data_IF_254149599215
#
_entry.id   IF_254149599215
#
_cell.length_a   1.000
_cell.length_b   1.000
_cell.length_c   1.000
_cell.angle_alpha   90.00
_cell.angle_beta   90.00
_cell.angle_gamma   90.00
#
_symmetry.space_group_name_H-M   'P 1'
#
loop_
_entity.id
_entity.type
_entity.pdbx_description
1 polymer ?
#
# COMPACT_ATOMS: atom_id res chain seq x y z
N UNK A 1 15.39 53.48 -53.24
CA UNK A 1 15.13 52.56 -52.80
C UNK A 1 15.14 52.43 -51.12
N UNK A 2 15.92 53.59 -50.86
CA UNK A 2 15.81 53.78 -49.28
C UNK A 2 14.90 54.10 -48.39
N UNK A 3 14.10 55.17 -48.81
CA UNK A 3 12.36 55.43 -48.21
C UNK A 3 11.16 54.28 -48.15
N UNK A 4 11.84 53.62 -49.47
CA UNK A 4 10.66 51.61 -49.20
C UNK A 4 11.23 51.38 -48.15
N UNK A 5 11.98 50.83 -48.16
CA UNK A 5 12.78 50.37 -46.85
C UNK A 5 12.58 50.74 -45.14
N UNK A 6 12.77 51.74 -45.31
CA UNK A 6 12.24 52.51 -44.04
C UNK A 6 10.69 52.60 -43.49
N UNK A 7 10.12 52.55 -44.62
CA UNK A 7 9.08 52.51 -44.29
C UNK A 7 8.07 50.94 -43.61
N UNK A 8 8.80 50.20 -44.75
CA UNK A 8 8.80 48.33 -44.61
C UNK A 8 8.93 48.27 -42.91
N UNK A 9 10.21 48.58 -42.65
CA UNK A 9 10.59 48.66 -40.96
C UNK A 9 9.83 49.23 -40.13
N UNK A 10 9.50 50.30 -40.86
CA UNK A 10 8.54 51.39 -39.48
C UNK A 10 7.46 50.39 -39.58
N UNK A 11 6.55 49.82 -40.39
CA UNK A 11 5.54 48.88 -40.47
C UNK A 11 6.16 47.78 -39.57
N UNK A 12 6.85 47.04 -40.28
CA UNK A 12 7.19 45.33 -39.76
C UNK A 12 7.05 45.81 -37.79
N UNK A 13 7.73 47.01 -37.69
CA UNK A 13 7.90 47.32 -36.08
C UNK A 13 7.02 47.67 -35.62
N UNK A 14 5.65 47.77 -36.00
CA UNK A 14 5.02 48.50 -35.38
C UNK A 14 3.85 47.18 -35.15
N UNK A 15 4.08 46.40 -36.33
CA UNK A 15 3.20 44.54 -36.05
C UNK A 15 4.02 43.95 -35.21
N UNK A 16 5.25 44.29 -34.91
CA UNK A 16 6.07 42.85 -34.03
C UNK A 16 5.66 43.65 -32.53
N UNK A 17 5.74 44.91 -32.02
CA UNK A 17 5.10 45.84 -31.08
C UNK A 17 3.67 45.31 -30.70
N UNK A 18 2.93 45.26 -31.44
CA UNK A 18 1.12 45.22 -31.47
C UNK A 18 1.26 43.34 -31.39
N UNK A 19 2.20 42.58 -31.82
CA UNK A 19 2.39 41.40 -31.70
C UNK A 19 2.54 40.71 -30.22
N UNK A 20 4.02 41.35 -29.73
CA UNK A 20 4.42 41.17 -28.54
C UNK A 20 3.30 41.38 -27.06
N UNK A 21 2.88 42.74 -27.31
CA UNK A 21 1.79 43.28 -26.49
C UNK A 21 0.97 42.27 -26.24
N UNK A 22 0.18 41.68 -27.43
CA UNK A 22 -0.80 40.95 -27.45
C UNK A 22 -0.34 39.62 -26.47
N UNK A 23 1.05 39.13 -26.69
CA UNK A 23 1.24 37.85 -25.92
C UNK A 23 1.31 37.75 -24.54
N UNK A 24 2.11 39.16 -23.90
CA UNK A 24 1.86 39.52 -22.55
C UNK A 24 0.90 39.46 -21.81
N UNK A 25 -0.13 39.89 -22.67
CA UNK A 25 -1.73 40.25 -22.28
C UNK A 25 -2.57 38.27 -21.73
N UNK A 26 -2.00 37.93 -22.77
CA UNK A 26 -2.22 36.69 -22.69
C UNK A 26 -1.72 35.37 -21.33
N UNK A 27 -0.29 35.90 -20.50
CA UNK A 27 -0.08 35.45 -19.60
C UNK A 27 -0.89 35.19 -18.16
N UNK A 28 -1.43 36.31 -18.24
CA UNK A 28 -2.29 36.75 -16.90
C UNK A 28 -3.65 35.68 -16.88
N UNK A 29 -3.84 34.97 -17.48
CA UNK A 29 -5.25 34.78 -17.69
C UNK A 29 -4.94 32.68 -16.93
N UNK A 30 -4.31 32.61 -15.88
CA UNK A 30 -4.14 31.17 -15.56
C UNK A 30 -5.01 31.17 -14.05
N UNK A 31 -5.94 32.04 -13.83
CA UNK A 31 -6.19 31.64 -12.60
C UNK A 31 -8.03 31.39 -13.05
N UNK A 32 -8.01 29.75 -12.61
CA UNK A 32 -9.61 29.36 -12.88
C UNK A 32 -9.82 29.20 -11.88
N UNK A 33 -11.48 30.40 -11.62
CA UNK A 33 -12.25 30.36 -10.30
C UNK A 33 -12.73 29.20 -10.30
N UNK A 34 -12.70 28.34 -9.68
CA UNK A 34 -13.40 27.20 -9.01
C UNK A 34 -14.16 27.55 -7.51
N UNK A 35 -14.98 27.36 -7.72
CA UNK A 35 -16.42 27.70 -6.56
C UNK A 35 -15.70 26.94 -5.46
N UNK A 36 -15.97 27.12 -3.80
CA UNK A 36 -15.54 26.23 -3.20
C UNK A 36 -16.11 24.81 -2.60
N UNK A 37 -17.45 25.01 -3.40
CA UNK A 37 -17.92 23.44 -3.31
C UNK A 37 -17.60 22.36 -4.15
N UNK A 38 -16.63 23.04 -5.14
CA UNK A 38 -16.62 22.21 -6.62
C UNK A 38 -14.58 22.15 -6.40
N UNK A 39 -14.10 22.56 -4.84
CA UNK A 39 -12.50 21.95 -4.35
C UNK A 39 -12.50 20.92 -3.56
N UNK A 40 -13.59 20.30 -3.54
CA UNK A 40 -13.40 18.72 -2.73
C UNK A 40 -13.41 18.19 -3.44
N UNK A 41 -13.13 17.14 -3.35
CA UNK A 41 -13.77 15.28 -3.64
C UNK A 41 -14.18 14.86 -2.47
N UNK A 42 -15.55 14.09 -2.61
CA UNK A 42 -15.79 13.08 -1.69
C UNK A 42 -15.21 11.87 -1.82
N UNK A 43 -14.38 11.52 -1.03
CA UNK A 43 -13.87 9.98 -0.59
C UNK A 43 -14.51 9.59 0.63
N UNK A 44 -15.11 8.29 -0.13
CA UNK A 44 -16.13 7.38 1.35
C UNK A 44 -15.12 6.94 1.97
N UNK A 45 -15.48 6.97 3.26
CA UNK A 45 -14.41 6.49 4.39
C UNK A 45 -14.02 4.95 4.28
N UNK A 46 -12.96 4.05 3.72
CA UNK A 46 -13.60 3.17 4.16
C UNK A 46 -13.60 2.59 5.49
N UNK A 47 -14.53 1.04 5.38
CA UNK A 47 -14.18 0.65 6.59
C UNK A 47 -12.80 -0.12 7.31
N UNK A 48 -12.38 0.96 8.70
CA UNK A 48 -10.86 0.55 9.07
C UNK A 48 -11.60 -0.39 10.34
N UNK A 49 -10.96 -1.86 9.90
CA UNK A 49 -11.49 -2.70 11.17
C UNK A 49 -9.75 -3.33 11.38
N UNK A 50 -10.11 -3.29 12.71
CA UNK A 50 -8.47 -3.87 13.27
C UNK A 50 -8.06 -5.18 13.32
N UNK A 51 -7.33 -5.91 12.58
CA UNK A 51 -7.44 -7.33 12.78
C UNK A 51 -5.77 -7.59 13.56
N UNK A 52 -5.41 -8.70 14.05
CA UNK A 52 -4.46 -9.09 15.16
C UNK A 52 -4.09 -10.54 14.17
N UNK A 53 -3.08 -10.22 14.17
CA UNK A 53 -2.07 -11.75 13.69
C UNK A 53 -1.74 -12.52 14.31
N UNK A 54 -1.93 -14.06 14.34
CA UNK A 54 -1.68 -14.51 15.53
C UNK A 54 -0.45 -15.60 15.52
N UNK A 55 0.63 -15.46 15.25
CA UNK A 55 1.79 -16.34 14.89
C UNK A 55 2.22 -17.56 15.62
N UNK A 56 1.39 -18.32 16.25
CA UNK A 56 1.64 -19.65 16.56
C UNK A 56 2.68 -20.79 17.13
N UNK A 57 4.14 -20.63 16.95
CA UNK A 57 5.07 -21.96 16.79
C UNK A 57 4.58 -23.25 17.40
N UNK A 58 4.23 -23.72 16.26
CA UNK A 58 3.74 -25.21 16.80
C UNK A 58 4.04 -26.77 16.65
N UNK A 59 3.89 -27.32 17.19
CA UNK A 59 4.13 -28.85 16.82
C UNK A 59 3.46 -29.68 17.20
N UNK A 60 3.33 -31.23 16.35
CA UNK A 60 2.79 -31.95 16.88
C UNK A 60 2.59 -32.47 17.90
N UNK A 61 4.56 -32.81 18.46
CA UNK A 61 4.78 -33.48 19.64
C UNK A 61 4.27 -32.51 20.68
N UNK A 62 4.50 -31.58 20.74
CA UNK A 62 4.11 -30.19 21.57
C UNK A 62 2.87 -30.56 22.74
N UNK A 63 3.19 -30.78 23.82
CA UNK A 63 1.82 -31.47 25.01
C UNK A 63 1.19 -29.80 25.23
N UNK A 64 2.19 -28.91 24.93
CA UNK A 64 0.95 -27.25 25.36
C UNK A 64 0.52 -27.02 24.13
N UNK A 65 1.07 -27.44 23.21
CA UNK A 65 0.24 -26.81 21.68
C UNK A 65 -1.07 -26.90 21.46
N UNK A 66 -1.55 -27.97 21.97
CA UNK A 66 -3.32 -28.16 22.10
C UNK A 66 -3.77 -26.75 22.58
N UNK A 67 -3.23 -26.39 24.01
CA UNK A 67 -4.13 -25.51 25.09
C UNK A 67 -3.81 -23.94 24.63
N UNK A 68 -2.51 -23.54 23.08
CA UNK A 68 -2.62 -22.80 22.57
C UNK A 68 -3.50 -22.90 21.47
N UNK A 69 -3.84 -23.38 20.52
CA UNK A 69 -4.85 -23.56 19.77
C UNK A 69 -6.22 -23.57 20.52
N UNK A 70 -6.64 -24.08 21.56
CA UNK A 70 -7.76 -23.57 22.16
C UNK A 70 -8.02 -22.07 22.71
N UNK A 71 -6.68 -21.72 23.21
CA UNK A 71 -6.48 -19.83 23.61
C UNK A 71 -7.18 -19.13 21.97
N UNK A 72 -6.41 -19.40 20.98
CA UNK A 72 -6.68 -19.10 19.99
C UNK A 72 -8.03 -19.23 19.61
N UNK A 73 -8.80 -19.96 19.47
CA UNK A 73 -10.20 -20.52 19.37
C UNK A 73 -11.25 -19.81 20.14
N UNK A 74 -10.64 -19.64 21.58
CA UNK A 74 -11.32 -18.54 22.12
C UNK A 74 -11.44 -17.29 22.11
N UNK A 75 -10.43 -16.64 21.58
CA UNK A 75 -10.30 -15.21 20.83
C UNK A 75 -10.53 -14.93 19.92
N UNK A 76 -11.04 -16.38 18.93
CA UNK A 76 -11.79 -16.07 17.81
C UNK A 76 -13.33 -16.16 18.03
N UNK A 77 -13.75 -16.73 18.89
CA UNK A 77 -15.12 -16.91 19.15
C UNK A 77 -15.22 -15.30 20.14
N UNK A 78 -14.53 -14.95 21.09
CA UNK A 78 -14.53 -13.68 21.71
C UNK A 78 -14.33 -12.33 20.13
N UNK A 79 -13.85 -12.19 19.66
CA UNK A 79 -13.09 -10.85 18.91
C UNK A 79 -13.78 -11.34 17.59
N UNK A 80 -14.14 -12.38 17.09
CA UNK A 80 -14.84 -12.81 15.65
C UNK A 80 -13.27 -13.17 14.69
N UNK A 81 -13.26 -14.48 14.10
CA UNK A 81 -12.54 -14.76 13.18
C UNK A 81 -11.99 -13.96 11.90
N UNK A 82 -12.68 -13.52 11.92
CA UNK A 82 -12.50 -12.59 10.70
C UNK A 82 -11.57 -11.39 11.16
N UNK A 83 -11.63 -11.16 12.39
CA UNK A 83 -10.99 -10.05 13.21
C UNK A 83 -9.25 -10.46 14.09
N UNK A 84 -9.41 -11.91 14.36
CA UNK A 84 -8.32 -12.83 15.23
C UNK A 84 -7.95 -13.93 13.92
N UNK A 85 -6.79 -13.02 13.21
CA UNK A 85 -5.76 -14.28 12.33
C UNK A 85 -5.22 -14.94 12.95
N UNK A 86 -5.39 -16.76 12.57
CA UNK A 86 -4.17 -17.45 13.20
C UNK A 86 -3.47 -17.79 12.30
N UNK A 87 -2.09 -18.23 12.13
CA UNK A 87 -1.68 -18.49 11.72
C UNK A 87 -0.24 -19.82 12.22
N UNK A 88 -0.37 -20.92 12.23
CA UNK A 88 0.37 -21.92 12.93
C UNK A 88 1.68 -21.95 12.09
N UNK A 89 2.83 -21.93 12.24
CA UNK A 89 4.41 -21.92 12.35
C UNK A 89 4.29 -23.69 12.72
N UNK A 90 4.97 -24.80 11.92
CA UNK A 90 5.49 -25.83 12.13
C UNK A 90 6.96 -25.64 11.93
N UNK A 91 7.96 -25.84 12.92
CA UNK A 91 9.35 -25.79 13.08
C UNK A 91 9.91 -26.47 13.92
N UNK A 92 11.31 -26.85 14.32
CA UNK A 92 12.08 -26.96 14.84
C UNK A 92 11.51 -28.95 15.54
N UNK A 93 12.37 -29.42 17.05
CA UNK A 93 12.23 -30.32 17.35
C UNK A 93 11.01 -30.83 17.79
N UNK A 94 10.06 -29.71 17.76
CA UNK A 94 8.33 -30.56 18.23
C UNK A 94 7.69 -30.72 17.04
N UNK A 95 8.10 -29.87 15.61
CA UNK A 95 7.28 -30.58 14.85
C UNK A 95 8.15 -31.75 14.08
N UNK A 96 9.52 -31.89 14.08
CA UNK A 96 10.19 -33.02 13.44
C UNK A 96 10.82 -34.00 14.47
N UNK A 97 10.86 -35.20 14.24
CA UNK A 97 11.62 -36.30 14.76
C UNK A 97 12.62 -36.99 13.90
N UNK A 98 13.85 -37.39 13.94
CA UNK A 98 14.31 -38.31 13.36
C UNK A 98 14.15 -40.11 13.37
N UNK A 99 13.40 -39.94 14.64
CA UNK A 99 12.22 -41.18 15.12
C UNK A 99 11.49 -41.19 14.36
N UNK A 100 10.27 -40.30 13.43
CA UNK A 100 9.08 -40.59 12.89
C UNK A 100 9.63 -41.10 11.66
N UNK A 101 10.30 -42.42 11.33
CA UNK A 101 9.53 -43.50 10.54
C UNK A 101 8.19 -43.70 10.77
N UNK A 102 7.79 -43.20 11.92
CA UNK A 102 6.30 -43.86 12.44
C UNK A 102 5.58 -42.72 12.83
N UNK A 103 4.33 -42.69 12.07
CA UNK A 103 3.46 -41.36 12.46
C UNK A 103 3.43 -40.93 14.13
N UNK A 104 2.95 -39.14 14.03
CA UNK A 104 2.02 -38.76 12.74
C UNK A 104 3.58 -38.10 11.89
N UNK A 105 3.60 -38.23 10.85
CA UNK A 105 4.18 -37.71 9.80
C UNK A 105 4.41 -36.25 9.92
N UNK A 106 5.98 -35.60 9.80
CA UNK A 106 6.30 -34.16 10.88
C UNK A 106 5.27 -33.21 9.54
N UNK A 107 5.07 -32.58 10.37
CA UNK A 107 4.33 -31.27 9.49
C UNK A 107 5.06 -30.24 8.99
N UNK A 108 6.78 -30.29 10.11
CA UNK A 108 7.59 -28.77 9.68
C UNK A 108 7.72 -28.61 8.10
N UNK A 109 7.98 -27.54 7.62
CA UNK A 109 8.10 -26.85 6.43
C UNK A 109 9.60 -25.96 6.84
N UNK A 110 10.61 -25.96 5.83
CA UNK A 110 11.55 -25.12 5.27
C UNK A 110 11.47 -24.05 6.13
N UNK A 111 10.38 -23.00 5.62
CA UNK A 111 10.07 -22.20 6.32
C UNK A 111 10.62 -21.96 7.84
N UNK A 112 9.22 -22.87 8.03
CA UNK A 112 9.29 -23.00 9.58
C UNK A 112 10.34 -23.54 10.63
N UNK A 113 11.37 -24.00 9.75
CA UNK A 113 12.58 -24.46 10.22
C UNK A 113 13.43 -23.29 10.38
N UNK A 114 13.51 -22.37 9.64
CA UNK A 114 14.09 -21.22 9.46
C UNK A 114 14.01 -20.45 10.23
N UNK A 115 12.50 -20.32 10.62
CA UNK A 115 12.27 -19.47 12.33
C UNK A 115 12.78 -20.13 13.12
N UNK A 116 12.86 -21.17 13.69
CA UNK A 116 13.58 -22.13 14.71
C UNK A 116 15.25 -21.79 15.10
N UNK A 117 15.90 -21.78 14.02
CA UNK A 117 17.22 -22.12 14.17
C UNK A 117 18.12 -20.64 14.08
N UNK A 118 17.37 -19.54 14.70
CA UNK A 118 18.18 -18.49 15.36
C UNK A 118 19.11 -18.56 16.53
#
# INVERSE_FOLDING_TARGET
MKAIKNIYNSIAGKLMLGMAVLMTAGAFSACSDIDEDNRLIYVKPSEVKKHVLIEDFTGQRCINCPKAADKIKELQEQYGEDNIIAVGIYGGDFGYNDLAKKEPCSLTTVDGNSYYST
#
